data_IF_816392252267
#
_entry.id   IF_816392252267
#
_cell.length_a   1.000
_cell.length_b   1.000
_cell.length_c   1.000
_cell.angle_alpha   90.00
_cell.angle_beta   90.00
_cell.angle_gamma   90.00
#
_symmetry.space_group_name_H-M   'P 1'
#
loop_
_entity.id
_entity.type
_entity.pdbx_description
1 polymer ?
#
# COMPACT_ATOMS: atom_id res chain seq x y z
N UNK A 1 -9.40 2.10 12.64
CA UNK A 1 -9.92 3.29 13.45
C UNK A 1 -9.53 3.83 14.14
N UNK A 2 -9.38 3.81 15.84
CA UNK A 2 -9.27 4.05 16.94
C UNK A 2 -8.27 4.93 16.44
N UNK A 3 -7.16 4.81 16.26
CA UNK A 3 -5.83 5.83 16.05
C UNK A 3 -5.84 7.02 15.63
N UNK A 4 -6.59 6.35 14.24
CA UNK A 4 -6.57 7.60 13.34
C UNK A 4 -7.90 8.74 13.95
N UNK A 5 -8.94 8.34 14.61
CA UNK A 5 -9.93 9.13 15.51
C UNK A 5 -9.55 9.89 16.24
N UNK A 6 -8.81 9.38 17.46
CA UNK A 6 -7.70 9.72 18.39
C UNK A 6 -6.77 11.01 17.88
N UNK A 7 -6.26 10.46 16.76
CA UNK A 7 -5.21 12.07 16.22
C UNK A 7 -6.02 12.87 15.63
N UNK A 8 -6.90 12.83 14.89
CA UNK A 8 -8.06 13.77 14.32
C UNK A 8 -8.69 14.49 15.61
N UNK A 9 -8.82 13.83 16.47
CA UNK A 9 -9.83 14.49 17.54
C UNK A 9 -8.48 15.15 18.77
N UNK A 10 -7.15 14.91 18.73
CA UNK A 10 -6.24 15.52 19.48
C UNK A 10 -5.15 16.82 18.73
N UNK A 11 -5.36 16.79 17.47
CA UNK A 11 -4.55 16.98 16.90
C UNK A 11 -4.79 18.22 15.31
N UNK A 12 -4.59 19.38 15.07
CA UNK A 12 -4.79 19.61 13.64
C UNK A 12 -4.95 18.59 12.97
N UNK A 13 -5.48 18.37 12.39
CA UNK A 13 -5.78 17.53 10.95
C UNK A 13 -6.87 17.86 10.11
N UNK A 14 -6.74 17.35 9.04
CA UNK A 14 -7.98 17.23 8.19
C UNK A 14 -8.63 15.81 7.98
N UNK A 15 -9.48 16.10 8.77
CA UNK A 15 -10.45 14.27 8.91
C UNK A 15 -10.90 14.24 7.54
N UNK A 16 -9.98 14.06 6.67
CA UNK A 16 -10.84 13.28 5.19
C UNK A 16 -9.81 12.43 4.87
N UNK A 17 -10.72 11.50 3.71
CA UNK A 17 -10.00 10.41 3.08
C UNK A 17 -8.90 11.17 2.43
N UNK A 18 -9.13 11.98 1.01
CA UNK A 18 -8.08 12.86 0.46
C UNK A 18 -7.15 13.32 1.00
N UNK A 19 -6.81 12.88 2.49
CA UNK A 19 -6.00 14.43 3.13
C UNK A 19 -4.68 13.20 4.05
N UNK A 20 -5.42 11.87 3.58
CA UNK A 20 -4.50 10.68 4.05
C UNK A 20 -3.91 10.15 3.68
N UNK A 21 -2.95 9.71 3.99
CA UNK A 21 -2.26 8.65 3.03
C UNK A 21 -1.30 7.19 4.13
N UNK A 22 -1.22 6.11 3.92
CA UNK A 22 -0.95 5.10 4.79
C UNK A 22 0.28 4.32 3.69
N UNK A 23 1.59 4.45 4.48
CA UNK A 23 2.59 3.28 3.55
C UNK A 23 3.79 2.79 4.80
N UNK A 24 4.23 1.79 4.16
CA UNK A 24 5.26 0.77 5.12
C UNK A 24 6.20 -0.13 4.44
N UNK A 25 6.84 -0.51 4.88
CA UNK A 25 7.80 -1.21 4.23
C UNK A 25 8.06 -2.69 4.64
N UNK A 26 8.00 -3.72 3.69
CA UNK A 26 8.01 -4.85 4.50
C UNK A 26 6.38 -5.70 5.17
N UNK A 27 6.81 -6.59 6.00
CA UNK A 27 5.65 -6.30 7.48
C UNK A 27 4.43 -4.69 7.12
N UNK A 28 5.72 -3.70 7.31
CA UNK A 28 4.47 -2.51 7.36
C UNK A 28 3.93 -2.27 5.75
N UNK A 29 4.59 -2.83 4.83
CA UNK A 29 3.91 -2.79 3.64
C UNK A 29 2.62 -4.05 3.76
N UNK A 30 2.83 -5.24 4.05
CA UNK A 30 1.70 -5.99 4.44
C UNK A 30 0.78 -5.55 5.27
N UNK A 31 0.96 -4.72 6.45
CA UNK A 31 -0.35 -3.71 6.97
C UNK A 31 -0.88 -2.93 6.64
N UNK A 32 0.15 -2.09 5.97
CA UNK A 32 -1.13 -1.07 4.68
C UNK A 32 -1.83 -1.58 3.66
N UNK A 33 -1.00 -2.65 3.10
CA UNK A 33 -2.18 -3.63 2.16
C UNK A 33 -3.54 -3.99 2.63
N UNK A 34 -3.35 -4.66 4.06
CA UNK A 34 -4.73 -4.70 4.42
C UNK A 34 -5.57 -3.98 5.51
N UNK A 35 -4.84 -2.77 5.90
CA UNK A 35 -5.44 -1.99 6.61
C UNK A 35 -6.27 -0.89 5.33
N UNK A 36 -5.35 -0.65 4.23
CA UNK A 36 -5.88 -0.27 3.17
C UNK A 36 -7.31 -0.50 2.42
N UNK A 37 -7.38 -1.83 2.39
CA UNK A 37 -8.71 -2.62 1.16
C UNK A 37 -9.47 -2.73 2.69
N UNK A 38 -9.31 -3.15 3.99
CA UNK A 38 -10.09 -3.38 4.99
C UNK A 38 -10.88 -1.85 5.68
N UNK A 39 -10.58 -0.93 5.20
CA UNK A 39 -11.06 0.53 5.73
C UNK A 39 -10.78 1.16 3.72
N UNK A 40 -11.41 1.22 2.62
CA UNK A 40 -11.42 1.90 1.74
C UNK A 40 -11.70 3.27 1.71
N UNK A 41 -12.22 3.79 2.64
CA UNK A 41 -12.94 5.41 3.05
C UNK A 41 -11.77 5.89 3.63
N UNK A 42 -10.87 5.22 4.06
CA UNK A 42 -10.05 5.85 5.10
C UNK A 42 -8.46 6.69 4.22
N UNK A 43 -7.68 6.24 3.59
CA UNK A 43 -6.66 7.15 2.80
C UNK A 43 -7.13 6.79 1.42
N UNK A 44 -6.47 7.42 0.70
CA UNK A 44 -6.28 7.98 -0.63
C UNK A 44 -5.35 7.60 -1.52
N UNK A 45 -4.14 8.12 -0.55
CA UNK A 45 -2.99 7.55 -0.79
C UNK A 45 -2.31 6.47 -0.20
N UNK A 46 -1.91 4.92 -0.73
CA UNK A 46 -1.46 4.11 -0.64
C UNK A 46 -0.04 3.81 -0.93
N UNK A 47 1.37 3.50 -0.24
CA UNK A 47 2.41 3.59 -0.69
C UNK A 47 3.15 1.98 -0.34
N UNK A 48 3.10 0.75 -1.03
CA UNK A 48 3.97 -0.76 -0.51
C UNK A 48 5.13 -0.48 -0.83
N UNK A 49 6.31 -0.48 0.37
CA UNK A 49 7.99 -0.52 -0.06
C UNK A 49 8.19 -1.92 0.28
N UNK A 50 8.53 -2.83 -0.92
CA UNK A 50 9.02 -4.11 -0.13
C UNK A 50 8.39 -4.45 0.32
N UNK A 51 7.04 -4.71 0.08
CA UNK A 51 5.77 -5.04 0.22
C UNK A 51 6.17 -6.55 0.74
N UNK A 52 5.67 -7.45 2.17
CA UNK A 52 5.25 -8.71 2.60
C UNK A 52 3.44 -9.17 1.54
N UNK A 53 3.45 -9.01 0.41
CA UNK A 53 2.04 -8.77 0.18
C UNK A 53 1.34 -10.20 -0.22
N UNK A 54 2.11 -11.26 -0.36
CA UNK A 54 1.40 -12.43 -0.48
C UNK A 54 2.05 -13.49 -0.16
N UNK A 55 2.77 -13.34 1.08
CA UNK A 55 3.54 -14.11 1.93
C UNK A 55 3.18 -15.30 3.00
N UNK A 56 1.92 -14.19 3.52
CA UNK A 56 1.32 -15.36 4.59
C UNK A 56 0.77 -16.55 4.42
N UNK A 57 0.53 -17.61 5.54
CA UNK A 57 0.24 -18.98 4.87
C UNK A 57 -1.37 -18.75 4.51
N UNK A 58 -1.78 -19.80 3.71
CA UNK A 58 -2.98 -20.60 3.49
C UNK A 58 -3.54 -20.16 5.04
N UNK A 59 -5.15 -19.97 4.72
CA UNK A 59 -5.80 -20.12 5.93
C UNK A 59 -5.95 -18.76 6.79
N UNK A 60 -5.48 -17.88 6.99
CA UNK A 60 -5.46 -16.44 7.41
C UNK A 60 -6.55 -15.69 6.64
N UNK A 61 -7.31 -15.74 7.37
CA UNK A 61 -8.63 -14.59 7.25
C UNK A 61 -8.36 -13.17 6.32
N UNK A 62 -6.82 -12.51 6.68
CA UNK A 62 -7.18 -11.66 6.22
C UNK A 62 -6.93 -11.58 4.28
N UNK A 63 -6.53 -12.42 4.14
CA UNK A 63 -6.69 -12.68 2.76
C UNK A 63 -8.04 -13.60 1.77
N UNK A 64 -8.56 -13.97 2.91
CA UNK A 64 -10.11 -13.88 2.28
C UNK A 64 -10.69 -12.93 1.83
N UNK A 65 -11.43 -12.93 0.39
CA UNK A 65 -11.96 -12.00 -0.18
C UNK A 65 -11.22 -11.54 -0.47
N UNK A 66 -10.14 -11.24 -0.83
CA UNK A 66 -8.73 -10.20 -1.11
C UNK A 66 -9.38 -9.52 -2.61
N UNK A 67 -9.57 -10.03 -3.58
CA UNK A 67 -10.34 -9.50 -5.17
C UNK A 67 -11.06 -8.65 -4.45
N UNK A 68 -12.37 -9.17 -3.95
CA UNK A 68 -13.66 -8.06 -3.56
C UNK A 68 -13.11 -6.63 -2.76
N UNK A 69 -12.77 -7.34 -2.02
CA UNK A 69 -11.71 -5.73 -1.09
C UNK A 69 -11.11 -5.24 -1.85
N UNK A 70 -10.26 -5.18 -2.44
CA UNK A 70 -9.59 -4.65 -3.49
C UNK A 70 -10.16 -3.73 -4.49
N UNK A 71 -11.06 -4.41 -5.47
CA UNK A 71 -12.44 -4.33 -5.95
C UNK A 71 -13.10 -2.97 -5.34
N UNK A 72 -13.32 -3.14 -4.05
CA UNK A 72 -14.29 -1.98 -3.21
C UNK A 72 -13.34 -1.07 -2.90
N UNK A 73 -12.01 -1.23 -2.74
CA UNK A 73 -11.12 0.11 -2.54
C UNK A 73 -10.37 0.66 -3.56
N UNK A 74 -10.68 0.20 -4.46
CA UNK A 74 -10.60 1.02 -5.91
C UNK A 74 -12.12 1.85 -6.60
N UNK A 75 -13.18 0.97 -6.20
CA UNK A 75 -14.21 1.75 -6.76
C UNK A 75 -14.86 3.17 -5.66
N UNK A 76 -14.11 3.05 -4.30
CA UNK A 76 -14.17 4.23 -3.73
C UNK A 76 -13.42 5.09 -4.00
N UNK A 77 -12.33 5.07 -4.70
CA UNK A 77 -11.34 5.64 -5.47
C UNK A 77 -10.19 5.72 -4.71
N UNK A 78 -9.12 5.86 -5.22
CA UNK A 78 -7.78 5.73 -4.78
C UNK A 78 -6.91 6.71 -5.33
N UNK A 79 -6.66 7.87 -4.96
CA UNK A 79 -6.10 8.74 -5.68
C UNK A 79 -4.39 8.33 -5.95
N UNK A 80 -3.60 8.05 -5.30
CA UNK A 80 -2.53 7.11 -5.46
C UNK A 80 -2.19 5.85 -4.49
N UNK A 81 -1.85 4.30 -5.66
CA UNK A 81 -1.69 3.83 -5.24
C UNK A 81 -0.25 3.62 -5.99
N UNK A 82 0.72 2.98 -5.11
CA UNK A 82 2.07 3.28 -5.15
C UNK A 82 2.82 1.87 -4.81
N UNK A 83 3.76 1.07 -5.37
CA UNK A 83 4.10 0.00 -5.29
C UNK A 83 6.23 -0.28 -5.90
N UNK A 84 6.89 0.02 -4.48
CA UNK A 84 8.32 -0.17 -4.78
C UNK A 84 9.56 -1.28 -4.65
N UNK A 85 9.57 -1.84 -5.38
CA UNK A 85 10.56 -3.08 -5.23
C UNK A 85 11.83 -2.86 -5.65
N UNK A 86 13.35 -3.73 -4.79
CA UNK A 86 14.12 -3.82 -6.12
C UNK A 86 14.28 -5.48 -6.23
N UNK A 87 15.06 -4.99 -7.57
CA UNK A 87 14.75 -7.31 -8.78
C UNK A 87 15.35 -7.82 -7.74
N UNK A 88 16.22 -7.34 -6.22
CA UNK A 88 17.28 -8.71 -6.29
C UNK A 88 16.55 -8.98 -4.29
N UNK A 89 15.75 -8.05 -4.47
CA UNK A 89 14.97 -8.42 -2.92
C UNK A 89 13.83 -9.50 -3.02
N UNK A 90 13.67 -10.33 -1.97
CA UNK A 90 13.36 -12.07 -1.33
C UNK A 90 11.86 -11.65 -1.93
N UNK A 91 10.96 -10.72 -1.95
CA UNK A 91 9.97 -10.59 -1.88
C UNK A 91 9.16 -9.99 -3.73
N UNK A 92 10.60 -9.95 -4.44
CA UNK A 92 10.22 -9.97 -5.27
C UNK A 92 8.91 -10.69 -6.51
N UNK A 93 9.06 -11.97 -6.16
CA UNK A 93 8.10 -12.66 -6.85
C UNK A 93 6.60 -12.48 -6.19
N UNK A 94 6.57 -12.37 -5.24
CA UNK A 94 5.55 -12.15 -4.68
C UNK A 94 4.76 -10.60 -5.02
N UNK A 95 5.92 -10.05 -4.90
CA UNK A 95 5.19 -7.85 -5.27
C UNK A 95 4.88 -8.86 -7.47
N UNK A 96 6.10 -9.15 -7.98
CA UNK A 96 5.29 -9.51 -9.41
C UNK A 96 3.59 -10.17 -9.62
N UNK A 97 3.88 -11.14 -8.84
CA UNK A 97 2.20 -12.21 -8.69
C UNK A 97 1.18 -10.68 -8.38
N UNK A 98 1.35 -10.11 -7.17
CA UNK A 98 0.33 -8.57 -7.06
C UNK A 98 0.35 -8.23 -8.17
N UNK A 99 1.10 -7.58 -8.22
CA UNK A 99 1.14 -6.17 -9.91
C UNK A 99 0.27 -7.39 -11.00
N UNK A 100 0.44 -8.24 -10.60
CA UNK A 100 -0.19 -9.11 -12.36
C UNK A 100 -2.11 -8.78 -11.82
N UNK A 101 -2.76 -8.99 -10.42
CA UNK A 101 -3.76 -9.72 -9.83
C UNK A 101 -3.75 -8.07 -10.12
N UNK A 102 -3.51 -7.01 -10.12
CA UNK A 102 -4.05 -5.69 -10.06
C UNK A 102 -4.03 -5.26 -12.01
N UNK A 103 -2.91 -5.46 -12.59
CA UNK A 103 -2.86 -5.62 -14.31
C UNK A 103 -4.08 -6.04 -14.55
N UNK A 104 -4.50 -7.28 -14.26
CA UNK A 104 -5.84 -8.29 -14.45
C UNK A 104 -6.87 -7.35 -14.32
N UNK A 105 -7.01 -7.03 -13.16
CA UNK A 105 -8.47 -6.12 -12.80
C UNK A 105 -8.31 -4.63 -13.73
N UNK A 106 -7.33 -4.51 -14.18
CA UNK A 106 -7.29 -3.22 -14.78
C UNK A 106 -6.72 -2.16 -13.45
N UNK A 107 -6.85 -1.69 -12.79
CA UNK A 107 -6.57 -1.00 -11.40
C UNK A 107 -5.13 -0.19 -11.56
N UNK A 108 -5.61 0.94 -11.68
CA UNK A 108 -4.32 1.99 -11.59
C UNK A 108 -3.57 1.79 -10.33
N UNK A 109 -1.87 1.70 -10.80
CA UNK A 109 -1.03 1.99 -10.08
C UNK A 109 0.67 2.56 -10.34
N UNK A 110 1.30 2.95 -9.47
CA UNK A 110 2.40 3.46 -10.22
C UNK A 110 3.67 2.09 -9.27
N UNK A 111 4.40 2.06 -10.42
CA UNK A 111 5.34 0.91 -10.16
C UNK A 111 6.78 1.56 -10.02
N UNK A 112 7.64 1.24 -9.52
CA UNK A 112 8.67 1.65 -9.32
C UNK A 112 9.65 0.27 -8.90
N UNK A 113 10.80 0.11 -10.12
CA UNK A 113 11.66 -0.83 -9.91
C UNK A 113 12.89 -0.70 -9.69
N UNK A 114 13.70 -0.71 -8.54
CA UNK A 114 15.11 -0.67 -8.26
C UNK A 114 16.03 -1.34 -8.09
N UNK A 115 17.41 -1.18 -8.79
CA UNK A 115 18.39 -2.29 -8.05
C UNK A 115 18.52 -2.44 -7.05
N UNK A 116 19.64 -3.42 -6.33
CA UNK A 116 19.29 -4.24 -4.95
C UNK A 116 18.06 -4.69 -4.20
N UNK A 117 18.46 -5.14 -3.18
CA UNK A 117 17.53 -5.56 -2.35
C UNK A 117 16.45 -5.11 -1.26
N UNK A 118 16.35 -5.74 -0.41
CA UNK A 118 15.51 -5.56 1.33
C UNK A 118 16.42 -4.18 1.79
N UNK A 119 16.31 -3.20 1.42
CA UNK A 119 17.63 -2.15 2.33
C UNK A 119 17.14 -1.04 2.73
N UNK A 120 17.37 -0.46 3.32
CA UNK A 120 17.37 0.81 3.79
C UNK A 120 17.49 1.97 2.63
N UNK A 121 18.44 1.69 2.28
CA UNK A 121 19.01 2.63 0.55
C UNK A 121 17.95 2.69 -0.45
N UNK A 122 17.15 1.82 -0.53
CA UNK A 122 16.07 1.67 -1.15
C UNK A 122 14.73 2.41 -0.66
N UNK A 123 14.29 1.78 0.15
CA UNK A 123 13.29 2.40 1.07
C UNK A 123 13.04 3.62 1.33
N UNK A 124 14.57 4.58 1.60
CA UNK A 124 13.98 5.92 1.56
C UNK A 124 14.63 6.59 0.01
N UNK A 125 14.49 5.86 -0.80
CA UNK A 125 14.02 6.84 -2.29
C UNK A 125 13.13 6.55 -2.59
N UNK A 126 12.15 5.30 -1.96
CA UNK A 126 10.71 5.60 -2.15
C UNK A 126 9.58 6.07 -1.82
N UNK A 127 10.37 6.03 0.18
CA UNK A 127 9.72 7.32 0.52
C UNK A 127 10.15 8.92 0.27
N UNK A 128 10.57 9.35 -0.38
CA UNK A 128 10.96 10.34 -0.99
C UNK A 128 10.06 10.64 -2.29
N UNK A 129 10.37 9.29 -3.27
CA UNK A 129 9.20 9.80 -4.30
C UNK A 129 8.21 9.49 -4.31
N UNK A 130 7.82 9.00 -3.31
CA UNK A 130 6.07 8.46 -2.73
C UNK A 130 5.67 10.00 -2.27
N UNK A 131 6.61 10.50 -1.35
CA UNK A 131 6.05 11.48 -0.53
C UNK A 131 5.77 12.72 -1.14
N UNK A 132 6.45 13.09 -2.52
CA UNK A 132 6.20 14.08 -3.49
C UNK A 132 4.91 14.28 -4.35
N UNK A 133 4.12 12.83 -4.53
CA UNK A 133 3.13 12.64 -4.90
C UNK A 133 1.59 13.02 -4.18
N UNK A 134 2.09 13.21 -3.14
CA UNK A 134 1.26 13.21 -1.77
C UNK A 134 0.33 14.84 -2.08
N UNK A 135 -1.18 14.15 -1.61
CA UNK A 135 -2.02 15.32 -1.80
C UNK A 135 -1.90 16.90 -2.87
N UNK A 136 -1.99 16.51 -3.88
CA UNK A 136 -1.34 17.08 -5.49
C UNK A 136 -2.85 17.09 -5.76
#
# INVERSE_FOLDING_TARGET
>A
PGIVEWVDDHYRTIAKKGSRAIAGLSMGGFHTLHISKEYPTMFDYVGLFSAAVLRMREGVALYDDMEAKLARQFDEGVALYWIGIGKEDFLYEDNVRFRAMLDEAQYPYIYRESEGGHTWRNWRIYLTEFAQLLFK
#
